data_IF_172062037293
#
_entry.id   IF_172062037293
#
_cell.length_a   1.000
_cell.length_b   1.000
_cell.length_c   1.000
_cell.angle_alpha   90.00
_cell.angle_beta   90.00
_cell.angle_gamma   90.00
#
_symmetry.space_group_name_H-M   'P 1'
#
loop_
_entity.id
_entity.type
_entity.pdbx_description
1 polymer ?
#
# COMPACT_ATOMS: atom_id res chain seq x y z
N UNK A 1 7.26 -2.05 24.03
CA UNK A 1 7.05 -2.38 22.89
C UNK A 1 5.92 -1.94 22.00
N UNK A 2 6.72 -1.25 20.76
CA UNK A 2 5.38 -0.15 20.35
C UNK A 2 4.48 -0.90 19.91
N UNK A 3 3.00 -0.71 20.07
CA UNK A 3 1.47 -0.62 19.56
C UNK A 3 0.41 0.04 19.34
N UNK A 4 -0.19 -0.76 18.31
CA UNK A 4 -0.91 0.61 18.01
C UNK A 4 -2.42 0.64 17.88
N UNK A 5 -2.74 1.26 18.58
CA UNK A 5 -4.20 1.42 18.34
C UNK A 5 -5.25 1.99 17.49
N UNK A 6 -6.09 1.47 16.69
CA UNK A 6 -6.85 2.16 15.59
C UNK A 6 -8.20 3.18 16.26
N UNK A 7 -8.31 4.21 15.96
CA UNK A 7 -8.60 4.96 16.16
C UNK A 7 -9.83 5.01 15.64
N UNK A 8 -9.77 5.71 13.98
CA UNK A 8 -10.93 5.22 13.47
C UNK A 8 -10.63 5.51 11.88
N UNK A 9 -11.55 4.95 11.06
CA UNK A 9 -11.30 5.26 9.47
C UNK A 9 -12.18 6.87 9.16
N UNK A 10 -11.68 7.47 8.14
CA UNK A 10 -12.48 8.18 7.44
C UNK A 10 -12.41 8.31 6.55
N UNK A 11 -13.77 8.00 5.79
CA UNK A 11 -13.74 7.32 4.24
C UNK A 11 -13.96 8.52 3.98
N UNK A 12 -13.58 8.31 2.56
CA UNK A 12 -13.14 9.11 1.65
C UNK A 12 -14.57 9.39 0.67
N UNK A 13 -14.90 10.16 -0.64
CA UNK A 13 -15.64 10.14 -1.49
C UNK A 13 -15.70 9.56 -2.51
N UNK A 14 -14.45 9.22 -3.25
CA UNK A 14 -14.32 8.08 -4.24
C UNK A 14 -13.50 6.70 -3.78
N UNK A 15 -13.61 5.94 -4.79
CA UNK A 15 -13.40 4.55 -4.95
C UNK A 15 -11.76 4.11 -5.45
N UNK A 16 -11.21 5.19 -5.55
CA UNK A 16 -9.95 5.31 -6.46
C UNK A 16 -8.71 5.31 -5.73
N UNK A 17 -7.68 5.66 -6.45
CA UNK A 17 -6.43 6.43 -5.45
C UNK A 17 -6.47 6.97 -4.48
N UNK A 18 -6.00 7.03 -3.34
CA UNK A 18 -6.20 8.07 -2.50
C UNK A 18 -4.65 8.18 -1.60
N UNK A 19 -3.95 9.74 -1.58
CA UNK A 19 -2.91 9.67 -0.67
C UNK A 19 -2.87 10.73 0.30
N UNK A 20 -2.07 11.03 1.25
CA UNK A 20 -1.94 11.91 2.34
C UNK A 20 -1.14 13.21 1.31
N UNK A 21 -1.23 14.72 1.26
CA UNK A 21 -0.87 15.84 0.98
C UNK A 21 -0.25 15.93 2.38
N UNK A 22 -0.41 15.67 3.24
CA UNK A 22 0.39 16.33 4.60
C UNK A 22 -0.74 16.06 6.11
N UNK A 23 -0.22 16.63 6.19
CA UNK A 23 -0.50 16.88 8.25
C UNK A 23 -0.30 17.71 9.04
N UNK A 24 -1.18 18.75 9.37
CA UNK A 24 -0.21 19.94 10.30
C UNK A 24 -0.18 19.33 11.63
N UNK A 25 0.24 20.69 12.26
CA UNK A 25 0.35 20.70 13.99
C UNK A 25 -0.66 20.36 14.74
N UNK A 26 -2.00 20.59 14.19
CA UNK A 26 -3.04 20.74 14.76
C UNK A 26 -3.97 19.14 14.34
N UNK A 27 -2.81 18.57 13.91
CA UNK A 27 -3.63 17.24 13.43
C UNK A 27 -4.98 17.50 12.33
N UNK A 28 -4.64 18.53 11.77
CA UNK A 28 -5.47 17.95 10.07
C UNK A 28 -4.83 17.94 9.53
N UNK A 29 -5.86 17.34 8.78
CA UNK A 29 -5.57 16.02 7.68
C UNK A 29 -5.76 16.36 6.09
N UNK A 30 -4.54 16.30 5.42
CA UNK A 30 -4.61 17.27 4.37
C UNK A 30 -4.63 15.89 3.18
N UNK A 31 -5.82 15.48 1.95
CA UNK A 31 -6.35 14.13 1.21
C UNK A 31 -6.48 14.86 -0.11
N UNK A 32 -5.93 14.15 -0.87
CA UNK A 32 -5.78 13.76 -2.07
C UNK A 32 -6.79 12.77 -2.70
N UNK A 33 -7.50 12.70 -3.38
CA UNK A 33 -8.49 10.96 -4.22
C UNK A 33 -8.30 11.80 -6.05
N UNK A 34 -7.62 10.41 -6.38
CA UNK A 34 -7.61 10.84 -8.12
C UNK A 34 -8.49 9.45 -8.55
N UNK A 35 -9.61 9.84 -9.41
CA UNK A 35 -10.49 9.43 -9.70
C UNK A 35 -11.30 9.11 -11.07
N UNK A 36 -11.40 8.51 -11.58
CA UNK A 36 -11.33 8.26 -13.28
C UNK A 36 -10.14 7.94 -14.15
N UNK A 37 -9.20 7.88 -13.50
CA UNK A 37 -7.78 7.97 -13.83
C UNK A 37 -7.14 9.01 -13.89
N UNK A 38 -7.64 10.35 -14.18
CA UNK A 38 -7.00 11.96 -14.32
C UNK A 38 -7.99 13.08 -13.49
N UNK A 39 -9.13 13.03 -12.84
CA UNK A 39 -9.83 14.15 -12.24
C UNK A 39 -9.27 13.83 -10.39
N UNK A 40 -9.22 14.77 -9.91
CA UNK A 40 -8.69 15.08 -8.84
C UNK A 40 -9.54 15.62 -7.77
N UNK A 41 -9.78 15.61 -6.42
CA UNK A 41 -10.21 16.15 -5.26
C UNK A 41 -9.85 15.72 -4.36
N UNK A 42 -9.56 17.35 -3.79
CA UNK A 42 -9.05 17.53 -2.32
C UNK A 42 -9.65 17.69 -1.28
N UNK A 43 -9.29 17.24 0.26
CA UNK A 43 -10.36 17.37 1.27
C UNK A 43 -9.09 17.96 2.46
N UNK A 44 -9.53 18.59 3.45
CA UNK A 44 -9.14 18.91 4.58
C UNK A 44 -10.16 18.59 5.87
N UNK A 45 -9.88 17.45 6.66
CA UNK A 45 -10.52 17.13 7.73
C UNK A 45 -9.50 17.24 9.09
N UNK A 46 -10.36 17.98 10.20
CA UNK A 46 -9.83 17.92 11.43
C UNK A 46 -9.50 16.45 11.66
N UNK A 47 -8.80 16.23 12.95
CA UNK A 47 -8.47 15.08 13.82
C UNK A 47 -10.07 14.49 14.48
N UNK A 48 -10.60 14.61 14.44
CA UNK A 48 -11.93 13.89 14.84
C UNK A 48 -12.82 13.48 13.19
N UNK A 49 -12.21 13.92 11.78
CA UNK A 49 -12.53 13.20 10.94
C UNK A 49 -13.62 13.86 10.26
N UNK A 50 -14.07 15.46 11.17
CA UNK A 50 -15.34 16.31 10.33
C UNK A 50 -14.24 17.13 8.89
N UNK A 51 -15.31 17.16 7.76
CA UNK A 51 -14.87 17.43 6.62
C UNK A 51 -14.87 19.17 6.92
N UNK A 52 -13.72 20.00 6.56
CA UNK A 52 -13.42 20.95 7.25
C UNK A 52 -13.45 22.01 5.43
N UNK A 53 -13.17 21.74 4.75
CA UNK A 53 -12.62 21.62 2.89
C UNK A 53 -12.61 21.23 2.64
N UNK A 54 -13.19 20.91 1.01
CA UNK A 54 -13.15 20.40 0.16
C UNK A 54 -13.27 21.64 -1.52
N UNK A 55 -12.17 20.74 -2.07
CA UNK A 55 -12.23 21.57 -3.81
C UNK A 55 -11.69 19.70 -4.65
N UNK A 56 -13.21 19.83 -5.75
CA UNK A 56 -13.08 19.25 -6.50
C UNK A 56 -13.20 19.27 -8.13
N UNK A 57 -12.53 18.55 -9.05
CA UNK A 57 -12.57 19.18 -10.74
C UNK A 57 -13.86 18.61 -11.08
N UNK A 58 -14.81 17.66 -10.53
CA UNK A 58 -16.26 17.94 -10.58
C UNK A 58 -16.13 16.97 -12.07
N UNK A 59 -15.46 16.19 -12.53
CA UNK A 59 -14.90 15.45 -13.62
C UNK A 59 -15.21 16.56 -14.23
N UNK A 60 -14.25 17.28 -14.03
CA UNK A 60 -14.35 18.74 -15.49
C UNK A 60 -14.90 19.72 -15.69
N UNK A 61 -16.71 19.32 -14.62
CA UNK A 61 -17.76 20.38 -14.34
C UNK A 61 -17.26 21.65 -13.88
N UNK A 62 -16.12 21.74 -12.80
CA UNK A 62 -15.41 22.87 -12.35
C UNK A 62 -14.60 23.35 -12.84
N UNK A 63 -15.08 24.11 -13.61
CA UNK A 63 -13.92 25.28 -14.54
C UNK A 63 -13.49 26.43 -13.67
N UNK A 64 -13.86 26.33 -12.54
CA UNK A 64 -12.99 26.98 -11.41
C UNK A 64 -11.79 26.09 -10.07
N UNK A 65 -11.84 24.98 -10.46
CA UNK A 65 -10.89 24.26 -9.87
C UNK A 65 -9.80 24.94 -9.41
N UNK A 66 -9.23 25.19 -7.94
CA UNK A 66 -7.99 25.52 -7.53
C UNK A 66 -7.98 24.66 -6.56
N UNK A 67 -6.51 24.13 -6.59
CA UNK A 67 -5.57 23.07 -5.24
C UNK A 67 -6.02 23.73 -4.14
N UNK A 68 -6.17 22.81 -2.96
CA UNK A 68 -5.77 23.48 -1.53
C UNK A 68 -4.78 24.56 -1.29
N UNK A 69 -4.78 25.09 -0.96
CA UNK A 69 -3.87 25.70 0.08
C UNK A 69 -3.48 25.21 1.37
N UNK A 70 -2.19 24.70 1.11
CA UNK A 70 -1.58 23.60 2.00
C UNK A 70 -0.88 24.71 2.98
N UNK A 71 -0.77 24.35 3.98
CA UNK A 71 0.31 25.67 5.07
C UNK A 71 1.75 24.72 4.54
N UNK A 72 3.01 25.81 4.87
CA UNK A 72 4.15 25.49 4.49
C UNK A 72 4.68 24.52 5.15
N UNK A 73 4.32 24.03 6.73
CA UNK A 73 4.75 23.54 7.50
C UNK A 73 3.94 22.03 7.60
N UNK A 74 3.42 21.52 6.67
CA UNK A 74 2.93 20.00 6.95
C UNK A 74 3.62 19.09 6.75
N UNK A 75 3.66 17.88 7.91
CA UNK A 75 4.50 16.72 7.69
C UNK A 75 4.00 16.06 6.35
N UNK A 76 4.57 15.89 5.52
CA UNK A 76 4.04 15.13 3.84
C UNK A 76 4.51 13.45 4.15
N UNK A 77 3.98 12.99 3.74
CA UNK A 77 4.66 11.65 3.27
C UNK A 77 6.16 11.60 2.67
N UNK A 78 7.06 10.73 3.50
CA UNK A 78 8.38 10.21 3.11
C UNK A 78 8.42 9.52 2.23
N UNK A 79 9.42 10.02 1.15
CA UNK A 79 9.81 8.36 0.21
C UNK A 79 10.56 7.63 1.09
N UNK A 80 10.63 6.13 0.38
CA UNK A 80 11.57 5.52 1.30
C UNK A 80 12.93 5.59 0.85
N UNK A 81 13.53 5.81 2.41
CA UNK A 81 15.10 6.28 2.39
C UNK A 81 15.58 5.20 3.05
N UNK A 82 14.89 4.24 4.56
CA UNK A 82 16.17 3.81 5.14
C UNK A 82 14.74 2.40 4.83
N UNK A 83 13.76 2.14 4.37
CA UNK A 83 13.44 0.80 3.95
C UNK A 83 13.73 1.20 2.21
N UNK A 84 14.81 1.33 1.54
CA UNK A 84 14.81 1.65 0.22
C UNK A 84 15.35 0.14 -0.33
N UNK A 85 16.33 -0.44 1.36
CA UNK A 85 16.66 -1.71 0.45
C UNK A 85 15.59 -2.77 0.65
N UNK A 86 14.51 -2.84 0.85
CA UNK A 86 13.13 -3.60 0.58
C UNK A 86 12.83 -3.80 -0.94
N UNK A 87 13.78 -2.81 -1.75
CA UNK A 87 12.87 -2.27 -3.11
C UNK A 87 13.76 -3.92 -3.54
N UNK A 88 13.33 -3.96 -4.80
CA UNK A 88 14.02 -5.38 -5.39
C UNK A 88 12.93 -5.44 -6.46
N UNK A 89 13.50 -5.49 -7.67
CA UNK A 89 13.01 -5.99 -8.73
C UNK A 89 13.85 -6.93 -9.64
N UNK A 90 13.18 -8.20 -9.98
CA UNK A 90 13.88 -9.37 -10.66
C UNK A 90 13.46 -9.58 -11.85
N UNK A 91 11.97 -9.86 -11.92
CA UNK A 91 11.34 -10.81 -13.38
C UNK A 91 10.46 -10.01 -14.41
N UNK A 92 10.16 -9.74 -15.26
CA UNK A 92 9.18 -9.27 -15.84
C UNK A 92 7.98 -9.70 -15.38
N UNK A 93 6.06 -9.09 -15.53
CA UNK A 93 5.62 -9.25 -15.04
C UNK A 93 4.45 -10.78 -15.05
N UNK A 94 4.54 -11.05 -16.60
CA UNK A 94 4.32 -11.81 -17.18
C UNK A 94 5.39 -12.71 -18.15
N UNK A 95 5.73 -13.87 -19.07
CA UNK A 95 6.32 -14.35 -19.78
C UNK A 95 6.46 -15.83 -19.60
N UNK A 96 7.44 -16.42 -20.01
CA UNK A 96 7.81 -17.83 -20.19
C UNK A 96 9.01 -17.62 -18.65
N UNK A 97 8.81 -18.68 -17.96
CA UNK A 97 9.29 -19.23 -16.66
C UNK A 97 11.05 -19.34 -16.85
N UNK A 98 11.02 -20.10 -17.56
CA UNK A 98 12.69 -20.72 -18.41
C UNK A 98 13.32 -19.21 -18.95
N UNK A 99 12.84 -18.63 -19.73
CA UNK A 99 13.45 -17.61 -20.27
C UNK A 99 13.64 -16.51 -19.56
N UNK A 100 12.79 -16.02 -18.36
CA UNK A 100 12.87 -14.99 -17.82
C UNK A 100 13.44 -15.16 -16.69
N UNK A 101 13.50 -16.97 -16.67
CA UNK A 101 14.66 -17.40 -15.17
C UNK A 101 13.76 -17.29 -13.85
N UNK A 102 12.44 -17.14 -13.91
CA UNK A 102 11.67 -16.63 -12.35
C UNK A 102 12.14 -17.52 -11.11
N UNK A 103 12.33 -18.78 -11.25
CA UNK A 103 12.28 -19.47 -9.82
C UNK A 103 14.30 -19.14 -9.70
N UNK A 104 14.80 -18.21 -10.67
CA UNK A 104 16.47 -17.77 -9.86
C UNK A 104 15.92 -16.59 -9.38
N UNK A 105 15.17 -15.54 -9.69
CA UNK A 105 15.00 -14.28 -9.30
C UNK A 105 13.88 -14.23 -8.27
N UNK A 106 12.76 -15.19 -8.09
CA UNK A 106 11.75 -14.72 -7.70
C UNK A 106 12.31 -14.61 -5.80
N UNK A 107 11.80 -13.61 -5.11
CA UNK A 107 12.11 -13.63 -3.69
C UNK A 107 11.48 -15.09 -2.81
N UNK A 108 12.04 -16.25 -2.50
CA UNK A 108 11.38 -16.92 -2.30
C UNK A 108 10.23 -16.64 -0.69
N UNK A 109 9.07 -17.49 -0.82
CA UNK A 109 8.03 -16.98 0.32
C UNK A 109 8.15 -18.25 0.98
N UNK A 110 8.10 -18.49 2.50
CA UNK A 110 7.41 -19.45 3.30
C UNK A 110 6.08 -20.07 3.08
N UNK A 111 6.01 -21.26 3.74
CA UNK A 111 4.75 -21.68 3.64
C UNK A 111 3.23 -20.82 3.86
N UNK A 112 4.06 -19.90 5.23
CA UNK A 112 3.27 -19.32 5.92
C UNK A 112 2.67 -18.07 4.84
N UNK A 113 3.33 -17.08 4.68
CA UNK A 113 3.58 -16.23 3.86
C UNK A 113 2.80 -16.80 2.56
N UNK A 114 3.04 -17.50 1.68
CA UNK A 114 1.76 -17.92 0.53
C UNK A 114 0.53 -18.37 1.50
N UNK A 115 0.48 -19.10 2.24
CA UNK A 115 -1.21 -19.18 2.79
C UNK A 115 -1.84 -17.77 3.14
N UNK A 116 -1.37 -16.76 3.52
CA UNK A 116 -1.37 -15.58 3.65
C UNK A 116 -1.84 -14.63 2.90
N UNK A 117 -0.87 -15.07 1.24
CA UNK A 117 -1.77 -14.31 0.04
C UNK A 117 -2.52 -15.41 -0.69
N UNK A 118 -2.68 -16.32 0.16
CA UNK A 118 -3.90 -17.44 -0.86
C UNK A 118 -5.23 -16.62 0.10
N UNK A 119 -5.42 -16.50 1.38
CA UNK A 119 -6.41 -15.41 2.28
C UNK A 119 -6.48 -14.38 1.68
N UNK A 120 -5.74 -13.41 1.35
CA UNK A 120 -5.92 -12.33 0.90
C UNK A 120 -6.54 -11.80 -0.68
N UNK A 121 -6.64 -13.05 -1.11
CA UNK A 121 -7.36 -13.57 -2.61
C UNK A 121 -6.00 -13.25 -3.82
N UNK A 122 -5.30 -13.98 -3.74
CA UNK A 122 -4.42 -14.33 -4.75
C UNK A 122 -5.48 -15.70 -5.25
N UNK A 123 -6.20 -15.20 -6.58
CA UNK A 123 -6.62 -15.93 -7.09
C UNK A 123 -7.26 -17.45 -7.31
N UNK A 124 -8.59 -18.32 -6.46
CA UNK A 124 -8.98 -18.88 -6.13
C UNK A 124 -8.10 -20.24 -6.96
N UNK A 125 -7.72 -20.11 -8.12
CA UNK A 125 -7.16 -21.06 -9.16
C UNK A 125 -5.75 -21.42 -8.90
N UNK A 126 -4.97 -20.18 -8.60
CA UNK A 126 -3.68 -20.60 -8.23
C UNK A 126 -3.42 -21.71 -6.68
N UNK A 127 -3.42 -22.51 -6.64
CA UNK A 127 -3.26 -23.15 -5.63
C UNK A 127 -1.72 -23.33 -4.96
N UNK A 128 -1.28 -23.49 -3.82
CA UNK A 128 -0.08 -23.45 -3.00
C UNK A 128 0.88 -23.80 -3.79
N UNK A 129 1.30 -24.63 -4.54
CA UNK A 129 2.62 -25.07 -5.29
C UNK A 129 2.94 -24.01 -6.33
N UNK A 130 2.06 -23.50 -7.21
CA UNK A 130 2.00 -22.56 -8.38
C UNK A 130 2.20 -20.81 -7.80
N UNK A 131 2.96 -20.66 -6.64
CA UNK A 131 3.18 -19.28 -5.92
C UNK A 131 4.79 -19.64 -6.20
N UNK A 132 5.55 -18.63 -7.13
CA UNK A 132 6.50 -18.78 -7.20
C UNK A 132 7.61 -17.88 -6.19
N UNK A 133 6.93 -16.51 -6.13
CA UNK A 133 8.18 -15.57 -4.85
C UNK A 133 7.84 -14.43 -5.07
N UNK A 134 8.02 -13.43 -4.85
CA UNK A 134 8.06 -12.14 -4.76
C UNK A 134 9.02 -11.99 -5.76
N UNK A 135 8.32 -10.85 -7.21
CA UNK A 135 9.11 -10.51 -8.23
C UNK A 135 9.88 -9.10 -8.45
N UNK A 136 8.68 -8.72 -7.26
CA UNK A 136 9.10 -7.55 -7.01
C UNK A 136 8.84 -6.38 -6.14
N UNK A 137 9.08 -5.70 -5.45
CA UNK A 137 9.14 -4.82 -4.00
C UNK A 137 9.26 -3.54 -4.66
N UNK A 138 8.41 -2.82 -3.67
CA UNK A 138 8.62 -1.42 -3.68
C UNK A 138 8.10 -0.07 -2.57
N UNK A 139 8.74 -0.16 -1.85
CA UNK A 139 8.10 0.75 -0.23
C UNK A 139 7.96 1.95 -1.01
N UNK A 140 6.49 2.44 -0.94
CA UNK A 140 5.69 3.54 -1.43
C UNK A 140 6.11 4.99 -0.46
N UNK A 141 5.99 4.59 0.85
CA UNK A 141 5.91 5.77 1.75
C UNK A 141 6.52 4.80 3.31
N UNK A 142 7.27 5.92 4.04
CA UNK A 142 7.72 5.15 5.29
C UNK A 142 7.96 6.50 5.92
N UNK A 143 7.21 6.14 7.42
CA UNK A 143 7.37 6.75 8.74
C UNK A 143 8.17 6.29 10.08
N UNK A 144 8.82 7.36 10.50
CA UNK A 144 9.75 7.02 11.91
C UNK A 144 8.55 6.99 12.95
N UNK A 145 8.18 5.67 13.27
CA UNK A 145 7.49 6.01 14.41
C UNK A 145 7.82 6.25 16.23
N UNK A 146 8.67 5.63 16.28
CA UNK A 146 10.06 5.85 17.42
C UNK A 146 11.58 5.46 16.82
N UNK A 147 12.40 6.14 17.32
CA UNK A 147 13.80 6.08 16.97
C UNK A 147 14.16 4.37 16.28
N UNK A 148 14.77 4.51 15.10
CA UNK A 148 15.10 3.52 14.29
C UNK A 148 13.98 2.03 14.21
N UNK A 149 12.39 2.78 14.23
CA UNK A 149 11.68 1.77 14.04
C UNK A 149 10.49 2.52 13.15
N UNK A 150 9.99 1.78 12.08
CA UNK A 150 9.13 2.51 11.13
C UNK A 150 7.91 2.17 10.70
N UNK A 151 6.98 2.51 10.37
CA UNK A 151 6.08 2.19 9.74
C UNK A 151 6.30 2.22 8.35
N UNK A 152 5.76 1.45 7.18
CA UNK A 152 5.75 1.26 5.52
C UNK A 152 4.78 0.98 5.13
N UNK A 153 4.48 1.42 3.71
CA UNK A 153 3.51 1.05 2.70
C UNK A 153 3.77 0.95 1.95
N UNK A 154 4.03 -0.49 1.56
CA UNK A 154 4.72 -1.33 0.43
C UNK A 154 4.01 -2.00 -0.58
N UNK A 155 4.69 -1.78 -1.59
CA UNK A 155 3.98 -2.52 -2.34
C UNK A 155 4.78 -4.14 -3.26
N UNK A 156 3.68 -4.94 -3.13
CA UNK A 156 4.67 -6.36 -3.94
C UNK A 156 4.13 -7.01 -5.14
N UNK A 157 4.91 -7.50 -6.08
CA UNK A 157 4.33 -8.46 -6.88
C UNK A 157 4.79 -9.66 -6.68
N UNK A 158 3.90 -10.69 -6.51
CA UNK A 158 3.78 -12.25 -6.60
C UNK A 158 3.55 -13.22 -7.81
N UNK A 159 4.88 -13.54 -8.39
CA UNK A 159 4.72 -14.46 -9.23
C UNK A 159 4.13 -15.28 -9.36
N UNK A 160 2.96 -15.98 -10.03
CA UNK A 160 2.87 -17.39 -9.94
C UNK A 160 2.48 -17.98 -11.32
N UNK A 161 2.72 -19.50 -11.65
CA UNK A 161 2.61 -20.11 -12.60
C UNK A 161 1.17 -20.36 -12.93
N UNK A 162 1.15 -20.19 -14.33
CA UNK A 162 -0.38 -20.57 -15.00
C UNK A 162 -0.64 -22.01 -15.06
N UNK A 163 -1.91 -22.57 -15.00
CA UNK A 163 -2.53 -23.88 -14.89
C UNK A 163 -2.14 -24.69 -16.49
N UNK A 164 -2.59 -23.48 -17.29
CA UNK A 164 -2.41 -23.78 -18.68
C UNK A 164 -1.83 -22.37 -19.48
N UNK A 165 -0.37 -22.51 -20.55
CA UNK A 165 -0.11 -21.65 -20.87
C UNK A 165 -0.92 -20.74 -21.78
N UNK A 166 -0.77 -19.65 -21.75
CA UNK A 166 -1.48 -18.67 -22.52
C UNK A 166 -0.79 -17.56 -23.76
N UNK A 167 -1.15 -17.61 -24.76
CA UNK A 167 -0.83 -16.74 -25.20
C UNK A 167 -1.25 -15.41 -25.20
N UNK A 168 -0.33 -14.32 -25.24
CA UNK A 168 -0.21 -12.96 -25.15
C UNK A 168 0.79 -12.14 -25.75
N UNK A 169 -0.36 -11.02 -26.31
CA UNK A 169 0.57 -10.01 -27.52
C UNK A 169 0.33 -10.81 -28.55
N UNK A 170 0.99 -10.08 -29.88
CA UNK A 170 0.65 -10.29 -31.07
C UNK A 170 1.53 -11.01 -31.67
N UNK A 171 2.05 -11.87 -31.00
CA UNK A 171 3.53 -12.41 -31.61
C UNK A 171 2.79 -14.26 -31.52
N UNK A 172 2.09 -14.09 -30.83
CA UNK A 172 1.37 -15.24 -30.20
C UNK A 172 1.97 -16.12 -29.18
N UNK A 173 3.20 -15.42 -28.61
CA UNK A 173 4.50 -16.59 -27.58
C UNK A 173 3.05 -16.85 -26.96
N UNK A 174 4.04 -17.84 -26.08
CA UNK A 174 2.83 -18.61 -24.86
C UNK A 174 3.97 -18.72 -23.94
N UNK A 175 3.19 -17.56 -23.11
CA UNK A 175 3.75 -17.82 -21.53
C UNK A 175 2.77 -18.41 -20.12
N UNK A 176 3.83 -18.84 -19.52
CA UNK A 176 3.35 -19.78 -18.29
C UNK A 176 3.51 -19.14 -17.10
N UNK A 177 3.61 -17.65 -16.98
CA UNK A 177 3.28 -17.32 -15.55
C UNK A 177 2.86 -15.55 -15.70
N UNK A 178 2.14 -15.52 -14.38
CA UNK A 178 1.74 -14.24 -14.67
C UNK A 178 1.74 -13.52 -12.79
N UNK A 179 1.48 -12.35 -12.98
CA UNK A 179 1.86 -12.17 -11.61
C UNK A 179 0.62 -11.38 -10.84
N UNK A 180 0.42 -11.13 -9.56
CA UNK A 180 -0.41 -10.11 -8.71
C UNK A 180 0.17 -9.37 -8.26
N UNK A 181 -0.35 -8.29 -7.79
CA UNK A 181 0.06 -7.09 -7.09
C UNK A 181 -1.00 -6.72 -5.67
N UNK A 182 0.00 -6.59 -4.73
CA UNK A 182 -0.55 -6.61 -3.36
C UNK A 182 -0.09 -5.06 -2.62
N UNK A 183 -0.20 -4.39 -1.82
CA UNK A 183 0.17 -3.76 -1.07
C UNK A 183 -0.31 -3.70 0.57
N UNK A 184 0.56 -3.50 1.33
CA UNK A 184 0.63 -3.77 2.71
C UNK A 184 1.04 -2.74 3.41
N UNK A 185 0.88 -2.61 4.87
CA UNK A 185 1.25 -1.96 6.15
C UNK A 185 2.33 -2.89 6.13
N UNK A 186 3.66 -2.34 7.08
CA UNK A 186 4.42 -3.01 8.05
C UNK A 186 5.55 -2.90 8.65
N UNK A 187 5.66 -2.84 9.86
CA UNK A 187 6.72 -2.74 10.73
C UNK A 187 8.32 -2.77 10.16
N UNK A 188 9.35 -2.01 10.07
CA UNK A 188 10.17 -2.11 10.07
C UNK A 188 11.20 -1.79 10.83
N UNK A 189 12.44 -2.67 11.10
CA UNK A 189 13.45 -2.32 12.10
C UNK A 189 15.12 -2.85 10.90
N UNK A 190 15.39 -1.56 10.98
CA UNK A 190 16.67 -2.12 10.20
C UNK A 190 17.61 -2.74 10.66
N UNK A 191 17.30 -2.65 11.45
CA UNK A 191 18.83 -3.67 12.69
C UNK A 191 17.69 -5.60 12.39
N UNK A 192 16.92 -5.78 11.48
CA UNK A 192 16.24 -6.94 11.77
C UNK A 192 15.32 -6.65 10.40
N UNK A 193 16.20 -6.75 9.05
CA UNK A 193 15.49 -6.29 7.89
C UNK A 193 14.85 -7.67 7.07
N UNK A 194 15.21 -8.73 7.75
CA UNK A 194 14.59 -9.87 7.07
C UNK A 194 13.32 -10.61 7.72
N UNK A 195 12.38 -9.60 8.04
CA UNK A 195 11.10 -9.93 9.07
C UNK A 195 10.47 -10.65 7.74
N UNK A 196 9.76 -11.82 8.31
CA UNK A 196 8.53 -12.34 7.35
C UNK A 196 7.25 -11.46 7.09
N UNK A 197 7.19 -11.28 6.01
CA UNK A 197 5.78 -10.71 5.73
C UNK A 197 4.14 -10.93 6.33
N UNK A 198 4.26 -12.23 6.87
CA UNK A 198 3.23 -12.83 7.61
C UNK A 198 3.05 -12.29 9.18
N UNK A 199 3.95 -11.59 9.55
CA UNK A 199 4.43 -11.18 10.71
C UNK A 199 3.11 -9.98 10.33
N UNK A 200 3.49 -9.00 9.41
CA UNK A 200 2.51 -7.25 9.70
C UNK A 200 1.15 -8.16 8.88
N UNK A 201 0.98 -9.08 8.91
CA UNK A 201 -0.71 -9.08 8.66
C UNK A 201 -1.59 -10.11 9.10
N UNK A 202 -0.62 -11.54 9.96
CA UNK A 202 -1.24 -11.86 10.94
C UNK A 202 -0.98 -12.05 12.34
N UNK A 203 0.43 -11.12 12.59
CA UNK A 203 1.38 -11.34 13.92
C UNK A 203 0.47 -10.30 14.68
N UNK A 204 1.05 -10.12 16.17
CA UNK A 204 0.67 -9.49 17.08
C UNK A 204 1.31 -8.03 16.58
N UNK A 205 1.95 -7.94 15.68
CA UNK A 205 2.77 -6.06 15.18
C UNK A 205 1.34 -5.84 13.72
N UNK A 206 0.48 -6.71 13.35
CA UNK A 206 -0.83 -6.31 12.48
C UNK A 206 -1.15 -4.74 12.93
N UNK A 207 -1.51 -4.11 12.37
CA UNK A 207 -2.02 -3.00 12.61
C UNK A 207 -3.41 -3.01 13.27
N UNK A 208 -4.02 -4.31 12.94
CA UNK A 208 -5.22 -4.55 13.52
C UNK A 208 -6.68 -4.38 12.84
N UNK A 209 -6.35 -4.20 11.64
CA UNK A 209 -7.29 -3.59 10.42
C UNK A 209 -6.91 -3.60 9.48
N UNK A 210 -7.55 -4.09 8.70
CA UNK A 210 -8.11 -4.84 7.36
C UNK A 210 -7.75 -3.39 6.15
N UNK A 211 -6.65 -4.08 5.54
CA UNK A 211 -5.86 -2.30 4.57
C UNK A 211 -6.31 -2.77 3.42
N UNK A 212 -6.73 -2.24 2.27
CA UNK A 212 -7.14 -2.04 1.10
C UNK A 212 -5.75 -2.38 0.23
N UNK A 213 -5.52 -0.87 -0.14
CA UNK A 213 -4.23 -0.82 -0.54
C UNK A 213 -3.39 0.40 0.00
N UNK A 214 -2.65 0.24 0.99
CA UNK A 214 -2.08 1.23 1.70
C UNK A 214 -0.81 2.07 1.03
N UNK A 215 -1.11 3.34 0.97
CA UNK A 215 -0.11 4.33 0.17
C UNK A 215 0.55 5.12 0.34
N UNK A 216 0.01 5.84 1.39
CA UNK A 216 1.24 6.61 2.43
C UNK A 216 1.03 6.53 3.79
N UNK A 217 1.72 7.00 3.95
CA UNK A 217 2.00 7.14 5.88
C UNK A 217 2.80 7.89 6.27
N UNK A 218 2.02 8.89 7.68
CA UNK A 218 3.09 10.23 8.36
C UNK A 218 2.61 9.48 9.44
N UNK A 219 3.93 9.87 10.27
CA UNK A 219 3.58 10.04 11.97
C UNK A 219 3.98 11.34 12.08
N UNK A 220 2.85 11.70 13.13
CA UNK A 220 2.92 13.12 14.24
C UNK A 220 3.15 12.91 15.28
N UNK A 221 3.92 12.94 16.48
CA UNK A 221 3.88 12.68 17.51
C UNK A 221 3.56 11.45 17.85
N UNK A 222 2.84 11.11 18.47
CA UNK A 222 2.02 9.66 19.29
C UNK A 222 0.92 8.95 17.97
N UNK A 223 1.25 9.45 16.98
CA UNK A 223 -0.18 9.35 15.95
C UNK A 223 0.18 9.31 14.92
N UNK A 224 -0.44 7.98 13.84
CA UNK A 224 0.17 7.45 12.54
C UNK A 224 -1.09 7.62 11.92
N UNK A 225 -1.13 8.52 10.42
CA UNK A 225 -2.09 8.43 9.22
C UNK A 225 -1.44 7.53 8.47
N UNK A 226 -2.86 7.23 7.80
CA UNK A 226 -2.44 6.02 6.88
C UNK A 226 -3.56 6.06 6.28
N UNK A 227 -3.05 6.52 4.51
CA UNK A 227 -4.02 6.43 3.40
C UNK A 227 -4.32 5.37 2.79
N UNK A 228 -4.91 4.53 2.78
CA UNK A 228 -5.94 3.39 2.31
C UNK A 228 -6.72 3.28 1.49
N UNK A 229 -6.02 3.20 0.00
CA UNK A 229 -6.87 3.13 -1.15
C UNK A 229 -8.24 2.19 -1.68
N UNK A 230 -8.95 2.36 -2.27
CA UNK A 230 -10.16 1.26 -2.21
C UNK A 230 -9.91 0.90 -3.83
N UNK A 231 -8.70 1.54 -4.60
CA UNK A 231 -8.35 1.08 -5.91
C UNK A 231 -7.71 -0.75 -6.23
N UNK A 232 -8.61 -0.90 -6.97
CA UNK A 232 -8.58 -2.55 -7.54
C UNK A 232 -8.87 -3.53 -5.60
N UNK A 233 -9.68 -3.00 -4.93
CA UNK A 233 -10.28 -3.40 -4.07
C UNK A 233 -11.56 -4.47 -3.85
N UNK A 234 -12.19 -3.68 -4.80
CA UNK A 234 -13.73 -3.91 -5.04
C UNK A 234 -14.69 -3.62 -3.06
N UNK A 235 -13.87 -3.11 -2.54
CA UNK A 235 -14.52 -3.14 -0.86
C UNK A 235 -14.16 -1.76 -0.44
N UNK A 236 -15.83 -1.33 -0.36
CA UNK A 236 -15.65 -0.02 0.69
C UNK A 236 -15.48 0.97 -0.41
N UNK A 237 -15.47 2.32 0.14
CA UNK A 237 -14.16 3.54 0.08
C UNK A 237 -12.79 3.63 0.52
N UNK A 238 -12.41 4.77 -0.57
CA UNK A 238 -11.21 5.05 -0.13
C UNK A 238 -11.03 5.96 1.27
N UNK A 239 -10.03 5.53 2.17
CA UNK A 239 -9.53 5.81 3.57
C UNK A 239 -8.87 6.24 4.07
N UNK A 240 -8.82 7.48 5.18
CA UNK A 240 -7.49 7.89 5.94
C UNK A 240 -7.85 6.96 7.36
N UNK A 241 -6.87 5.96 7.91
CA UNK A 241 -6.75 5.37 9.31
C UNK A 241 -6.26 6.37 10.05
N UNK A 242 -6.74 6.35 11.30
CA UNK A 242 -5.69 7.02 12.00
C UNK A 242 -5.36 6.07 13.43
N UNK A 243 -4.17 5.91 13.70
CA UNK A 243 -4.17 5.01 15.30
C UNK A 243 -3.21 5.82 15.96
N UNK A 244 -3.47 5.01 17.35
CA UNK A 244 -2.83 5.96 18.32
C UNK A 244 -1.31 5.04 18.72
N UNK A 245 -0.36 5.81 18.78
CA UNK A 245 1.04 5.05 19.26
C UNK A 245 1.11 5.00 20.63
N UNK A 246 1.41 3.79 21.13
CA UNK A 246 1.80 3.61 22.61
C UNK A 246 3.03 2.52 22.66
N UNK A 247 4.00 3.26 23.53
CA UNK A 247 4.69 2.82 24.22
C UNK A 247 4.26 1.51 25.26
N UNK A 248 4.87 0.46 25.16
CA UNK A 248 5.01 -0.28 26.32
C UNK A 248 6.20 -0.51 26.53
#
# INVERSE_FOLDING_TARGET
>A
MVTFTHLRSIPLFYHEWCGLLGVDEQLNIYVEEIYEDTWVAQYQFNFSGELIRRVDEGRGQNGHFARLELPPDLRTPQPARVAAVLNYGGARWHGDLEADRVVDLAMPLSLEERQVLVKMGLQSEAMLPYILGIIHSYVLSEAEVRPNLFVLCRRLRVAYRLSVPQARGEDGALENYDSVEFALAQWFDPAQPDRPLHASWLGPEALGVRLNWPMDVIACGDTLFLADSAYRSGRGPSAIHIFQIHDA
#
